data_IF_928103155198
#
_entry.id   IF_928103155198
#
_cell.length_a   1.000
_cell.length_b   1.000
_cell.length_c   1.000
_cell.angle_alpha   90.00
_cell.angle_beta   90.00
_cell.angle_gamma   90.00
#
_symmetry.space_group_name_H-M   'P 1'
#
loop_
_entity.id
_entity.type
_entity.pdbx_description
1 polymer ?
#
# COMPACT_ATOMS: atom_id res chain seq x y z
N UNK A 1 -2.24 22.90 -16.06
CA UNK A 1 -2.64 21.58 -14.29
C UNK A 1 -0.80 21.67 -14.34
N UNK A 2 -0.49 22.16 -12.80
CA UNK A 2 0.86 22.07 -12.47
C UNK A 2 1.20 20.67 -12.72
N UNK A 3 2.09 20.49 -12.90
CA UNK A 3 2.95 19.12 -13.28
C UNK A 3 2.56 18.17 -12.06
N UNK A 4 3.35 18.60 -10.90
CA UNK A 4 3.02 17.93 -9.39
C UNK A 4 1.79 17.80 -9.33
N UNK A 5 0.75 18.03 -9.40
CA UNK A 5 -0.59 18.14 -9.11
C UNK A 5 -1.32 16.68 -9.77
N UNK A 6 -0.61 17.09 -11.21
CA UNK A 6 -0.98 15.67 -12.67
C UNK A 6 -0.70 14.44 -11.89
N UNK A 7 0.77 14.35 -11.65
CA UNK A 7 0.95 13.44 -11.12
C UNK A 7 0.87 12.92 -9.61
N UNK A 8 0.56 13.64 -8.74
CA UNK A 8 -0.08 13.16 -7.68
C UNK A 8 -1.60 12.55 -7.83
N UNK A 9 -2.48 13.23 -8.69
CA UNK A 9 -4.17 12.86 -8.98
C UNK A 9 -3.63 11.26 -9.59
N UNK A 10 -2.86 11.54 -10.39
CA UNK A 10 -2.49 10.01 -11.20
C UNK A 10 -2.16 9.05 -10.20
N UNK A 11 -1.18 9.16 -9.09
CA UNK A 11 -1.18 8.71 -8.44
C UNK A 11 -2.08 8.20 -7.14
N UNK A 12 -2.71 9.15 -6.43
CA UNK A 12 -4.01 9.00 -6.20
C UNK A 12 -5.16 7.81 -6.36
N UNK A 13 -5.91 7.94 -7.43
CA UNK A 13 -6.15 7.37 -8.77
C UNK A 13 -5.67 5.79 -8.49
N UNK A 14 -4.54 5.55 -9.16
CA UNK A 14 -3.85 4.26 -9.31
C UNK A 14 -4.32 3.82 -7.77
N UNK A 15 -4.04 4.45 -6.72
CA UNK A 15 -3.81 3.54 -5.03
C UNK A 15 -5.32 3.31 -5.44
N UNK A 16 -6.18 3.77 -5.92
CA UNK A 16 -7.81 3.59 -5.67
C UNK A 16 -7.82 2.20 -6.66
N UNK A 17 -7.37 2.56 -7.49
CA UNK A 17 -7.83 1.12 -8.50
C UNK A 17 -7.25 0.09 -8.27
N UNK A 18 -5.97 -0.12 -7.56
CA UNK A 18 -5.41 -1.10 -7.14
C UNK A 18 -5.79 -1.36 -6.07
N UNK A 19 -6.61 -1.38 -4.96
CA UNK A 19 -7.27 -1.62 -3.77
C UNK A 19 -7.05 -1.18 -2.52
N UNK A 20 -6.11 0.14 -2.57
CA UNK A 20 -5.67 0.75 -1.70
C UNK A 20 -6.65 1.24 -0.66
N UNK A 21 -6.78 1.33 0.32
CA UNK A 21 -8.17 1.52 1.45
C UNK A 21 -7.45 2.73 2.30
N UNK A 22 -6.57 2.58 2.66
CA UNK A 22 -5.99 3.40 3.76
C UNK A 22 -4.46 3.66 3.42
N UNK A 23 -4.82 4.99 3.61
CA UNK A 23 -3.71 5.97 3.81
C UNK A 23 -3.26 6.74 4.95
N UNK A 24 -1.65 6.59 5.38
CA UNK A 24 -1.39 7.36 6.75
C UNK A 24 -0.52 8.61 6.55
N UNK A 25 -1.06 9.63 6.98
CA UNK A 25 -0.19 11.30 6.81
C UNK A 25 1.10 11.66 7.76
N UNK A 26 2.15 11.51 7.29
CA UNK A 26 2.76 12.47 8.14
C UNK A 26 3.14 13.75 7.23
N UNK A 27 2.63 15.25 7.80
CA UNK A 27 2.57 16.20 7.43
C UNK A 27 3.70 16.47 6.87
N UNK A 28 3.86 17.79 5.35
CA UNK A 28 5.08 18.53 5.01
C UNK A 28 4.71 19.20 3.75
N UNK A 29 5.83 20.53 3.87
CA UNK A 29 5.39 21.10 2.41
C UNK A 29 5.47 20.36 0.83
N UNK A 30 6.50 19.66 0.99
CA UNK A 30 7.03 18.83 -0.28
C UNK A 30 6.01 17.85 -0.54
N UNK A 31 5.54 17.02 0.48
CA UNK A 31 3.69 15.67 -0.11
C UNK A 31 2.70 16.70 0.23
N UNK A 32 2.82 18.03 -0.04
CA UNK A 32 1.29 18.71 -0.52
C UNK A 32 0.56 18.54 -1.49
N UNK A 33 1.11 18.35 -2.33
CA UNK A 33 0.56 17.30 -3.91
C UNK A 33 -0.06 16.12 -3.41
N UNK A 34 0.76 15.19 -2.61
CA UNK A 34 0.19 14.36 -2.51
C UNK A 34 -1.29 14.20 -1.75
N UNK A 35 -1.03 15.51 -0.88
CA UNK A 35 -2.16 15.42 0.27
C UNK A 35 -3.72 16.46 -0.53
N UNK A 36 -3.24 16.95 -1.57
CA UNK A 36 -4.59 17.55 -2.15
C UNK A 36 -5.16 16.78 -3.23
N UNK A 37 -4.20 15.95 -3.36
CA UNK A 37 -4.70 14.77 -4.32
C UNK A 37 -5.85 13.64 -3.99
N UNK A 38 -5.61 13.44 -2.42
CA UNK A 38 -6.20 12.01 -2.00
C UNK A 38 -7.13 12.57 -0.56
N UNK A 39 -7.10 13.95 -0.20
CA UNK A 39 -7.96 14.06 0.13
C UNK A 39 -9.77 14.30 -0.20
N UNK A 40 -9.48 14.64 -1.46
CA UNK A 40 -10.90 14.82 -2.07
C UNK A 40 -11.37 13.04 -1.86
N UNK A 41 -11.02 12.49 -2.05
CA UNK A 41 -11.11 10.88 -2.24
C UNK A 41 -11.41 10.12 -0.90
N UNK A 42 -10.91 10.79 0.28
CA UNK A 42 -11.41 10.93 1.47
C UNK A 42 -12.69 11.32 1.76
N UNK A 43 -12.72 12.56 1.49
CA UNK A 43 -14.32 12.95 1.63
C UNK A 43 -15.09 12.46 0.61
N UNK A 44 -14.88 12.09 -0.60
CA UNK A 44 -15.71 11.11 -1.13
C UNK A 44 -15.79 9.16 -0.65
N UNK A 45 -15.25 9.12 0.59
CA UNK A 45 -14.82 7.69 0.93
C UNK A 45 -14.65 6.48 0.51
N UNK A 46 -13.51 6.78 -1.22
CA UNK A 46 -12.88 5.99 -1.64
C UNK A 46 -12.16 5.61 -0.96
N UNK A 47 -11.18 6.17 -0.06
CA UNK A 47 -10.06 5.90 0.77
C UNK A 47 -10.53 6.23 2.23
N UNK A 48 -9.58 5.88 3.22
CA UNK A 48 -9.88 6.58 4.90
C UNK A 48 -7.81 6.50 4.79
N UNK A 49 -8.13 8.05 5.67
CA UNK A 49 -6.96 8.90 5.87
C UNK A 49 -7.04 9.02 7.43
N UNK A 50 -5.58 9.19 7.47
CA UNK A 50 -4.75 8.60 9.11
C UNK A 50 -3.71 10.09 9.42
N UNK A 51 -4.04 10.72 9.83
CA UNK A 51 -2.57 12.25 10.07
C UNK A 51 -2.14 12.17 11.70
N UNK A 52 -0.62 11.57 11.63
CA UNK A 52 0.24 11.59 12.66
C UNK A 52 1.43 12.54 12.28
N UNK A 53 1.75 13.24 13.43
CA UNK A 53 2.81 14.06 13.33
C UNK A 53 4.40 13.42 13.03
N UNK A 54 4.44 12.68 14.27
CA UNK A 54 5.53 11.60 13.74
C UNK A 54 5.51 10.85 12.96
N UNK A 55 6.52 10.73 12.00
CA UNK A 55 6.35 9.76 10.85
C UNK A 55 6.91 8.72 11.37
N UNK A 56 7.38 8.37 12.47
CA UNK A 56 7.84 6.90 13.07
C UNK A 56 6.38 6.41 13.37
N UNK A 57 5.83 7.39 14.47
CA UNK A 57 4.57 6.47 14.49
C UNK A 57 3.25 6.52 13.29
N UNK A 58 3.20 7.08 12.36
CA UNK A 58 2.78 7.17 11.40
C UNK A 58 3.14 5.82 10.82
N UNK A 59 4.16 5.42 10.39
CA UNK A 59 4.76 4.19 9.53
C UNK A 59 3.96 2.99 10.50
N UNK A 60 4.53 3.17 12.16
CA UNK A 60 3.81 2.24 12.93
C UNK A 60 2.43 1.81 13.01
N UNK A 61 1.44 3.13 12.76
CA UNK A 61 0.40 2.91 12.18
C UNK A 61 0.22 2.17 11.36
N UNK A 62 0.62 2.44 10.05
CA UNK A 62 0.40 1.49 8.51
C UNK A 62 0.60 0.39 8.79
N UNK A 63 1.84 0.18 9.37
CA UNK A 63 1.89 -1.53 9.67
C UNK A 63 0.73 -2.10 10.60
N UNK A 64 0.44 -1.49 11.91
CA UNK A 64 -1.05 -2.00 12.69
C UNK A 64 -1.66 -2.48 11.55
N UNK A 65 -2.53 -1.35 10.67
CA UNK A 65 -3.36 -1.83 9.60
C UNK A 65 -3.15 -2.46 8.98
N UNK A 66 -2.01 -2.49 8.60
CA UNK A 66 -1.58 -3.60 7.17
C UNK A 66 -1.97 -4.89 8.02
N UNK A 67 -1.41 -5.20 9.20
CA UNK A 67 -1.26 -6.29 9.49
C UNK A 67 -3.20 -6.68 10.46
N UNK A 68 -3.56 -5.58 10.81
CA UNK A 68 -5.38 -5.82 11.01
C UNK A 68 -6.16 -6.31 9.65
N UNK A 69 -5.91 -5.87 8.38
CA UNK A 69 -6.38 -6.45 7.38
C UNK A 69 -5.62 -7.85 6.61
N UNK A 70 -4.80 -8.09 6.94
CA UNK A 70 -4.18 -9.32 6.63
C UNK A 70 -5.06 -10.24 8.10
N UNK A 71 -5.17 -9.99 8.75
CA UNK A 71 -5.96 -10.88 9.92
C UNK A 71 -7.31 -11.02 9.18
N UNK A 72 -8.03 -10.41 8.83
CA UNK A 72 -9.42 -10.25 8.19
C UNK A 72 -9.50 -11.23 7.09
N UNK A 73 -8.30 -11.68 6.36
CA UNK A 73 -8.65 -12.11 5.13
C UNK A 73 -8.57 -11.00 3.59
N UNK A 74 -8.27 -9.92 4.09
CA UNK A 74 -8.20 -8.75 2.99
C UNK A 74 -6.79 -8.53 2.71
N UNK A 75 -6.48 -8.51 1.20
CA UNK A 75 -5.55 -8.21 0.42
C UNK A 75 -5.07 -7.03 -0.14
N UNK A 76 -4.74 -5.88 0.69
CA UNK A 76 -5.15 -4.82 0.28
C UNK A 76 -3.85 -4.46 0.97
N UNK A 77 -2.96 -3.44 0.47
CA UNK A 77 -1.55 -2.69 0.97
C UNK A 77 -1.48 -1.70 1.73
N UNK A 78 -1.65 -1.19 3.00
CA UNK A 78 -1.27 0.63 3.29
C UNK A 78 -0.19 1.32 3.30
N UNK A 79 -0.67 2.80 2.52
CA UNK A 79 0.25 3.36 2.13
C UNK A 79 0.64 4.51 3.25
N UNK A 80 2.18 4.55 3.23
CA UNK A 80 1.67 5.74 4.15
C UNK A 80 3.04 6.80 3.71
N UNK A 81 2.32 8.26 3.82
CA UNK A 81 2.87 9.17 3.24
C UNK A 81 4.26 10.03 4.03
N UNK A 82 4.81 10.74 3.57
CA UNK A 82 6.09 11.33 4.37
C UNK A 82 6.08 12.48 3.17
N UNK A 83 7.23 13.67 3.19
CA UNK A 83 7.89 14.58 3.12
C UNK A 83 9.63 14.14 2.85
N UNK A 84 10.18 15.27 2.32
CA UNK A 84 11.45 14.77 2.07
C UNK A 84 12.02 14.50 3.53
N UNK A 85 13.39 14.29 3.03
CA UNK A 85 14.55 14.34 3.76
C UNK A 85 14.74 13.38 5.18
N UNK A 86 14.45 13.77 6.51
CA UNK A 86 14.72 12.70 7.43
C UNK A 86 13.31 12.15 7.70
N UNK A 87 12.46 12.66 6.91
CA UNK A 87 11.24 12.27 7.50
C UNK A 87 11.03 11.02 6.81
N UNK A 88 11.51 10.57 5.96
CA UNK A 88 11.80 9.27 5.28
C UNK A 88 12.58 8.20 6.04
N UNK A 89 13.80 8.76 6.87
CA UNK A 89 14.44 7.85 7.48
C UNK A 89 13.61 7.39 8.77
N UNK A 90 12.91 8.21 8.96
CA UNK A 90 11.84 7.67 10.43
C UNK A 90 11.08 6.46 10.21
N UNK A 91 10.58 6.33 8.55
CA UNK A 91 9.66 4.96 8.27
C UNK A 91 10.44 3.57 8.67
N UNK A 92 11.94 4.12 8.81
CA UNK A 92 12.73 2.47 8.42
C UNK A 92 12.62 1.55 9.43
N UNK A 93 12.34 1.85 10.87
CA UNK A 93 12.23 0.98 11.55
C UNK A 93 10.32 -0.13 11.49
N UNK A 94 9.65 0.66 11.23
CA UNK A 94 8.17 0.06 10.46
C UNK A 94 8.20 -0.95 9.52
N UNK A 95 9.47 -0.31 8.21
CA UNK A 95 9.54 -0.82 7.15
C UNK A 95 10.86 -2.36 7.34
N UNK A 96 11.55 -2.17 8.20
CA UNK A 96 12.42 -3.40 8.34
C UNK A 96 11.00 -4.29 8.85
N UNK A 97 10.03 -4.22 9.90
CA UNK A 97 9.10 -4.68 10.39
C UNK A 97 8.19 -5.57 9.86
N UNK A 98 7.76 -4.45 8.81
CA UNK A 98 6.84 -5.00 7.31
C UNK A 98 7.54 -6.03 7.00
N UNK A 99 8.50 -5.73 6.54
CA UNK A 99 9.40 -6.66 5.70
C UNK A 99 9.81 -7.93 6.05
N UNK A 100 10.27 -8.68 7.44
CA UNK A 100 10.39 -9.63 8.51
C UNK A 100 8.71 -9.79 8.52
N UNK A 101 7.63 -9.21 8.91
CA UNK A 101 6.62 -9.52 8.85
C UNK A 101 5.63 -10.06 8.09
N UNK A 102 6.22 -9.76 6.55
CA UNK A 102 5.65 -9.90 5.21
C UNK A 102 4.10 -8.86 5.01
N UNK A 103 4.42 -7.83 5.82
CA UNK A 103 2.81 -6.51 5.68
C UNK A 103 3.35 -5.98 4.46
N UNK A 104 2.02 -5.92 3.68
CA UNK A 104 1.81 -5.23 2.59
C UNK A 104 1.83 -3.34 2.70
N UNK A 105 3.39 -2.51 2.97
CA UNK A 105 3.24 -1.39 3.00
C UNK A 105 3.98 -0.83 1.81
N UNK A 106 3.24 0.76 1.48
CA UNK A 106 3.90 1.33 0.07
C UNK A 106 3.72 2.40 0.71
N UNK A 107 5.60 2.85 1.18
CA UNK A 107 6.09 4.16 1.70
C UNK A 107 6.09 5.49 0.50
N UNK A 108 4.89 5.83 0.32
CA UNK A 108 4.93 6.83 -0.81
C UNK A 108 5.73 8.61 -0.30
N UNK A 109 6.74 8.49 -0.80
CA UNK A 109 8.25 9.61 0.13
C UNK A 109 8.27 11.03 -1.04
N UNK A 110 7.62 11.71 -0.68
CA UNK A 110 7.83 12.90 -1.59
C UNK A 110 9.04 13.53 -1.50
N UNK A 111 9.61 14.14 -2.79
CA UNK A 111 11.25 14.63 -2.88
C UNK A 111 11.51 15.21 -3.29
N UNK A 112 12.60 16.47 -3.91
CA UNK A 112 12.81 17.50 -4.54
C UNK A 112 13.81 16.67 -5.31
N UNK A 113 12.88 17.44 -6.70
CA UNK A 113 13.98 17.28 -7.80
C UNK A 113 15.74 17.29 -7.78
N UNK A 114 15.68 16.24 -8.66
CA UNK A 114 17.21 15.65 -8.73
C UNK A 114 18.17 16.74 -8.79
N UNK A 115 17.72 17.85 -9.86
CA UNK A 115 18.96 18.79 -10.14
C UNK A 115 18.48 19.43 -9.14
N UNK A 116 18.54 19.56 -7.36
CA UNK A 116 18.75 20.01 -6.16
C UNK A 116 19.66 19.38 -5.31
N UNK A 117 19.99 18.06 -5.56
CA UNK A 117 20.76 17.08 -5.23
C UNK A 117 21.68 17.44 -4.41
N UNK A 118 22.84 17.52 -4.01
CA UNK A 118 24.41 17.75 -3.77
C UNK A 118 24.62 19.46 -3.81
N UNK A 119 23.64 19.66 -3.83
CA UNK A 119 23.40 21.60 -3.48
C UNK A 119 23.02 22.48 -2.44
N UNK A 120 23.11 21.68 -1.24
CA UNK A 120 23.01 22.03 0.02
C UNK A 120 21.72 22.54 -0.07
N UNK A 121 20.64 22.55 -0.87
CA UNK A 121 18.79 22.85 -0.74
C UNK A 121 18.76 22.15 0.74
N UNK A 122 18.20 22.89 1.23
CA UNK A 122 17.38 22.71 2.10
C UNK A 122 16.43 21.37 1.94
N UNK A 123 16.54 20.52 3.40
CA UNK A 123 15.55 19.32 3.30
C UNK A 123 15.92 18.06 1.91
N UNK A 124 17.15 18.13 1.17
CA UNK A 124 17.50 16.84 0.34
C UNK A 124 18.51 16.43 0.50
N UNK A 125 17.97 14.78 0.36
CA UNK A 125 19.11 13.48 0.41
C UNK A 125 19.22 13.40 -0.57
N UNK A 126 20.27 13.67 -0.95
CA UNK A 126 21.85 13.05 -2.45
C UNK A 126 21.01 11.67 -2.96
N UNK A 127 20.33 11.12 -2.32
CA UNK A 127 19.41 9.65 -2.59
C UNK A 127 18.65 8.97 -2.09
N UNK A 128 17.86 9.97 -1.56
CA UNK A 128 15.82 9.41 -1.09
C UNK A 128 15.88 7.91 -0.92
N UNK A 129 15.65 7.43 -2.65
CA UNK A 129 14.82 6.47 -2.89
C UNK A 129 15.84 5.54 -2.73
N UNK A 130 16.96 5.35 -1.92
CA UNK A 130 17.20 4.10 -1.26
C UNK A 130 17.70 4.55 0.16
N UNK A 131 17.14 5.35 0.68
CA UNK A 131 17.15 5.28 2.65
C UNK A 131 16.71 4.39 2.99
N UNK A 132 15.43 3.61 3.06
CA UNK A 132 14.25 2.34 3.26
C UNK A 132 15.25 1.52 3.03
N UNK A 133 15.86 0.57 4.16
CA UNK A 133 16.15 -0.84 3.80
C UNK A 133 15.02 -1.98 3.76
N UNK A 134 15.50 -3.14 3.30
CA UNK A 134 14.55 -4.73 3.55
C UNK A 134 13.47 -3.97 2.62
N UNK A 135 13.27 -3.71 1.49
CA UNK A 135 11.74 -3.27 0.46
C UNK A 135 12.32 -4.08 -0.42
N UNK A 136 10.98 -4.44 -1.08
CA UNK A 136 11.24 -5.66 -1.83
C UNK A 136 11.28 -4.94 -3.59
N UNK A 137 10.42 -3.80 -3.68
CA UNK A 137 11.18 -2.73 -4.61
C UNK A 137 11.43 -1.21 -4.31
N UNK A 138 11.83 -0.63 -5.38
CA UNK A 138 11.88 1.06 -5.07
C UNK A 138 11.51 1.59 -6.71
N UNK A 139 11.05 3.17 -6.35
CA UNK A 139 10.58 3.12 -7.50
C UNK A 139 11.16 4.64 -7.44
N UNK A 140 11.41 5.81 -8.62
CA UNK A 140 11.62 7.10 -8.32
C UNK A 140 11.32 7.59 -9.49
N UNK A 141 9.90 8.29 -9.41
CA UNK A 141 9.86 9.24 -10.06
C UNK A 141 10.06 10.59 -10.58
N UNK A 142 10.87 10.93 -11.72
CA UNK A 142 11.37 12.37 -12.07
C UNK A 142 10.63 13.55 -12.04
N UNK A 143 11.03 14.24 -11.66
CA UNK A 143 10.16 15.33 -11.73
C UNK A 143 9.99 15.99 -13.19
N UNK A 144 8.79 16.42 -13.82
CA UNK A 144 8.07 16.59 -14.96
C UNK A 144 7.27 15.79 -15.54
N UNK A 145 6.63 15.75 -16.32
CA UNK A 145 5.30 15.15 -17.11
C UNK A 145 5.56 13.48 -17.30
N UNK A 146 5.28 13.14 -16.53
CA UNK A 146 5.22 11.67 -15.82
C UNK A 146 3.72 11.33 -15.31
N UNK A 147 2.59 11.96 -15.68
CA UNK A 147 1.42 11.78 -14.94
C UNK A 147 1.33 10.28 -15.78
N UNK A 148 1.43 10.27 -17.56
CA UNK A 148 0.83 9.23 -17.76
C UNK A 148 1.84 7.91 -18.04
N UNK A 149 3.09 7.47 -17.13
CA UNK A 149 3.68 6.84 -17.14
C UNK A 149 3.51 6.40 -15.45
N UNK A 150 3.36 7.47 -14.47
CA UNK A 150 3.17 6.70 -12.80
C UNK A 150 2.02 5.80 -12.60
N UNK A 151 1.23 5.99 -13.21
CA UNK A 151 -0.22 4.62 -13.36
C UNK A 151 0.59 2.91 -13.00
N UNK A 152 1.49 2.92 -14.12
CA UNK A 152 1.71 2.18 -14.22
C UNK A 152 2.77 1.37 -12.71
N UNK A 153 4.01 2.18 -12.85
CA UNK A 153 4.86 2.38 -11.75
C UNK A 153 4.00 1.95 -10.40
N UNK A 154 2.32 2.98 -9.87
CA UNK A 154 2.23 2.36 -8.39
C UNK A 154 1.46 1.02 -8.56
N UNK A 155 0.67 0.88 -9.59
CA UNK A 155 0.43 -0.86 -9.71
C UNK A 155 1.30 -1.78 -9.71
N UNK A 156 2.61 -1.47 -9.97
CA UNK A 156 3.87 -2.78 -10.44
C UNK A 156 3.95 -2.03 -8.55
N UNK A 157 4.61 -0.75 -8.08
CA UNK A 157 4.62 -0.70 -6.86
C UNK A 157 3.65 -1.79 -5.81
N UNK A 158 2.21 -1.42 -5.66
CA UNK A 158 1.42 -2.19 -4.88
C UNK A 158 1.07 -3.56 -4.95
N UNK A 159 1.58 -4.40 -6.78
CA UNK A 159 1.88 -5.75 -6.61
C UNK A 159 3.06 -5.74 -6.23
N UNK A 160 3.74 -5.47 -6.18
CA UNK A 160 5.75 -5.92 -5.70
C UNK A 160 4.97 -5.94 -3.97
N UNK A 161 4.35 -5.04 -3.06
CA UNK A 161 3.97 -5.03 -1.81
C UNK A 161 3.39 -5.67 -1.65
N UNK A 162 2.35 -6.25 -2.27
CA UNK A 162 1.57 -8.00 -2.56
C UNK A 162 2.33 -9.26 -2.29
N UNK A 163 3.29 -8.68 -2.91
CA UNK A 163 3.81 -10.24 -2.90
C UNK A 163 3.28 -10.88 -4.56
N UNK A 164 3.22 -9.74 -5.15
CA UNK A 164 2.32 -10.72 -6.73
C UNK A 164 3.30 -9.97 -7.77
N UNK A 165 4.50 -9.86 -7.69
CA UNK A 165 5.45 -9.48 -8.71
C UNK A 165 5.98 -10.74 -9.63
N UNK A 166 7.17 -10.72 -10.25
CA UNK A 166 7.52 -11.87 -10.82
C UNK A 166 9.12 -12.05 -9.79
N UNK A 167 9.34 -11.16 -8.80
CA UNK A 167 10.32 -10.75 -8.80
C UNK A 167 11.16 -11.08 -6.97
N UNK A 168 9.38 -10.99 -5.95
CA UNK A 168 9.54 -11.48 -5.00
C UNK A 168 7.76 -12.09 -4.28
N UNK A 169 8.10 -13.37 -4.36
CA UNK A 169 6.78 -14.56 -4.15
C UNK A 169 6.05 -13.84 -2.36
N UNK A 170 7.14 -13.08 -1.68
CA UNK A 170 6.22 -12.26 -0.33
C UNK A 170 6.20 -11.10 -0.49
N UNK A 171 4.75 -11.14 0.20
CA UNK A 171 4.53 -9.50 0.89
C UNK A 171 5.41 -8.85 1.46
N UNK A 172 5.74 -7.86 1.27
CA UNK A 172 6.64 -6.99 2.30
C UNK A 172 6.01 -5.06 1.74
N UNK A 173 7.28 -4.33 2.25
CA UNK A 173 7.39 -2.54 2.42
C UNK A 173 8.06 -2.63 0.50
N UNK A 174 6.90 -1.85 0.38
CA UNK A 174 7.96 -0.87 -1.21
C UNK A 174 8.53 0.54 -0.92
N UNK A 175 9.13 1.15 -1.39
CA UNK A 175 9.31 2.57 -1.20
C UNK A 175 9.69 3.07 -2.72
N UNK A 176 7.87 3.94 -2.99
CA UNK A 176 7.79 4.39 -3.95
C UNK A 176 8.39 6.33 -3.67
N UNK A 177 9.14 6.79 -4.55
CA UNK A 177 9.84 7.86 -4.32
C UNK A 177 9.27 9.18 -5.21
N UNK A 178 8.63 9.98 -5.07
CA UNK A 178 8.48 10.93 -6.09
C UNK A 178 8.60 12.11 -6.18
N UNK A 179 9.23 12.61 -7.03
CA UNK A 179 10.21 14.30 -7.13
C UNK A 179 9.03 15.06 -7.32
N UNK A 180 8.32 16.00 -6.54
CA UNK A 180 7.60 17.07 -6.75
C UNK A 180 8.61 18.40 -7.37
N UNK A 181 8.08 19.22 -8.47
CA UNK A 181 8.66 20.69 -8.45
C UNK A 181 7.32 21.84 -7.92
N UNK A 182 8.15 22.81 -7.67
CA UNK A 182 6.62 24.05 -7.36
C UNK A 182 6.01 24.24 -8.93
N UNK A 183 4.94 24.42 -8.82
CA UNK A 183 4.45 24.77 -7.44
C UNK A 183 3.86 23.35 -7.24
N UNK A 184 4.01 23.24 -5.74
CA UNK A 184 2.94 22.13 -5.32
C UNK A 184 1.74 21.84 -4.35
N UNK A 185 1.40 23.03 -4.49
CA UNK A 185 0.12 23.56 -4.58
C UNK A 185 -1.24 23.85 -5.63
N UNK A 186 -2.00 23.09 -6.30
CA UNK A 186 -3.04 22.83 -7.08
C UNK A 186 -3.81 24.31 -6.87
N UNK A 187 -4.06 25.22 -8.38
CA UNK A 187 -4.82 25.93 -8.12
C UNK A 187 -6.58 26.11 -8.06
N UNK A 188 -7.47 26.67 -7.48
CA UNK A 188 -8.57 26.01 -6.80
C UNK A 188 -9.59 25.13 -8.39
N UNK A 189 -8.49 26.11 -9.68
CA UNK A 189 -9.52 25.15 -11.02
C UNK A 189 -9.06 23.69 -10.98
N UNK A 190 -8.11 24.04 -10.61
CA UNK A 190 -7.18 22.16 -10.61
C UNK A 190 -7.78 21.29 -10.19
N UNK A 191 -8.11 22.09 -8.95
CA UNK A 191 -8.65 21.20 -7.42
C UNK A 191 -10.26 21.26 -7.96
N UNK A 192 -10.94 21.59 -8.41
CA UNK A 192 -12.26 21.80 -8.74
C UNK A 192 -12.39 21.06 -10.12
N UNK A 193 -12.01 20.53 -10.78
CA UNK A 193 -11.71 19.79 -12.26
C UNK A 193 -11.25 18.22 -11.25
N UNK A 194 -10.57 17.81 -10.54
CA UNK A 194 -10.01 16.58 -9.58
C UNK A 194 -11.49 16.81 -8.61
N UNK A 195 -11.99 17.53 -8.04
CA UNK A 195 -13.20 17.03 -7.40
C UNK A 195 -14.24 16.72 -7.95
N UNK A 196 -14.45 17.23 -9.55
CA UNK A 196 -15.65 16.78 -10.32
C UNK A 196 -15.82 15.14 -10.80
N UNK A 197 -14.57 15.16 -11.16
CA UNK A 197 -14.10 13.80 -11.36
C UNK A 197 -14.11 12.31 -10.75
N UNK A 198 -13.40 12.95 -9.45
CA UNK A 198 -14.01 11.97 -8.11
C UNK A 198 -15.18 11.78 -7.55
N UNK A 199 -15.92 12.61 -7.78
CA UNK A 199 -18.24 12.74 -7.58
C UNK A 199 -18.03 11.26 -9.07
N UNK A 200 -18.02 11.50 -10.06
CA UNK A 200 -17.79 10.54 -11.23
C UNK A 200 -17.48 9.22 -10.82
N UNK A 201 -16.08 9.08 -10.60
CA UNK A 201 -15.78 8.06 -9.80
C UNK A 201 -16.68 7.03 -8.64
N UNK A 202 -17.07 8.23 -7.54
CA UNK A 202 -17.83 7.34 -6.57
C UNK A 202 -19.12 7.06 -7.35
N UNK A 203 -19.72 7.63 -7.70
CA UNK A 203 -20.67 7.26 -8.49
C UNK A 203 -20.41 5.85 -9.45
N UNK A 204 -19.54 5.64 -10.19
CA UNK A 204 -19.21 4.65 -11.32
C UNK A 204 -19.24 3.45 -9.74
N UNK A 205 -18.17 3.70 -9.09
CA UNK A 205 -18.34 2.37 -7.68
C UNK A 205 -19.71 2.43 -6.70
N UNK A 206 -20.40 3.33 -6.68
CA UNK A 206 -21.70 3.23 -6.22
C UNK A 206 -23.03 2.13 -6.73
N UNK A 207 -22.83 2.40 -8.04
CA UNK A 207 -23.90 2.03 -9.44
C UNK A 207 -23.22 0.28 -9.67
N UNK A 208 -21.77 0.47 -9.85
CA UNK A 208 -20.91 -0.92 -9.85
C UNK A 208 -21.19 -1.71 -8.60
N UNK A 209 -21.49 -0.97 -7.29
CA UNK A 209 -22.19 -1.80 -6.34
C UNK A 209 -23.82 -1.75 -5.92
N UNK A 210 -24.76 -1.84 -6.71
CA UNK A 210 -25.85 -1.29 -6.85
C UNK A 210 -26.44 -2.84 -7.80
N UNK A 211 -25.56 -2.83 -8.64
CA UNK A 211 -25.80 -4.17 -9.16
C UNK A 211 -25.16 -5.33 -8.56
N UNK A 212 -24.40 -5.04 -8.17
CA UNK A 212 -23.68 -6.61 -6.97
C UNK A 212 -24.89 -6.24 -5.70
N UNK A 213 -25.85 -4.94 -4.99
CA UNK A 213 -26.81 -5.21 -4.26
C UNK A 213 -27.83 -5.88 -4.30
N UNK A 214 -28.32 -6.53 -5.44
CA UNK A 214 -29.60 -6.94 -5.97
C UNK A 214 -29.20 -8.44 -5.82
N UNK A 215 -27.77 -8.48 -5.54
CA UNK A 215 -27.42 -10.02 -5.20
C UNK A 215 -27.34 -10.23 -3.66
N UNK A 216 -27.60 -9.69 -3.13
CA UNK A 216 -27.46 -9.61 -1.46
C UNK A 216 -29.02 -9.63 -0.78
N UNK A 217 -29.52 -10.63 -1.26
CA UNK A 217 -30.70 -11.53 -1.18
C UNK A 217 -30.52 -13.15 -0.68
N UNK A 218 -29.59 -13.34 -0.60
CA UNK A 218 -29.24 -15.07 0.26
C UNK A 218 -28.36 -15.33 0.96
N UNK A 219 -28.20 -14.79 2.08
CA UNK A 219 -27.45 -15.28 2.87
C UNK A 219 -27.47 -17.22 3.11
N UNK A 220 -26.79 -17.78 2.30
CA UNK A 220 -27.09 -19.26 2.75
C UNK A 220 -25.34 -19.45 2.72
N UNK A 221 -25.39 -20.08 3.46
CA UNK A 221 -23.85 -20.45 3.61
C UNK A 221 -22.83 -21.49 2.33
N UNK A 222 -22.05 -19.92 1.96
CA UNK A 222 -21.45 -20.33 0.99
C UNK A 222 -19.74 -20.83 1.26
N UNK A 223 -19.96 -22.60 1.23
CA UNK A 223 -18.89 -23.22 0.81
C UNK A 223 -17.93 -22.08 0.09
N UNK A 224 -16.71 -22.07 0.88
CA UNK A 224 -15.30 -21.27 0.42
C UNK A 224 -14.74 -23.02 -0.55
N UNK A 225 -15.42 -22.68 -2.30
CA UNK A 225 -14.82 -23.26 -3.25
C UNK A 225 -14.30 -22.54 -3.84
N UNK A 226 -12.47 -22.59 -4.08
CA UNK A 226 -11.53 -22.73 -4.94
C UNK A 226 -11.31 -21.18 -5.39
N UNK A 227 -10.36 -20.49 -4.40
CA UNK A 227 -9.64 -19.50 -4.87
C UNK A 227 -8.69 -20.46 -5.12
N UNK A 228 -8.25 -20.17 -6.31
CA UNK A 228 -7.10 -20.80 -6.97
C UNK A 228 -5.78 -20.02 -6.66
N UNK A 229 -5.01 -20.91 -5.37
CA UNK A 229 -3.93 -20.68 -5.01
C UNK A 229 -3.11 -20.79 -6.01
N UNK A 230 -1.80 -19.67 -6.18
CA UNK A 230 -0.52 -19.82 -7.05
C UNK A 230 -0.18 -21.61 -6.55
N UNK A 231 0.75 -22.38 -7.45
CA UNK A 231 1.04 -23.38 -7.19
C UNK A 231 1.49 -23.90 -6.04
N UNK A 232 0.85 -24.18 -5.22
CA UNK A 232 1.38 -24.81 -3.75
C UNK A 232 2.07 -26.23 -3.83
N UNK A 233 3.30 -25.84 -3.35
CA UNK A 233 4.48 -26.64 -3.41
C UNK A 233 3.89 -27.78 -2.16
N UNK A 234 3.47 -29.01 -2.76
CA UNK A 234 2.64 -30.09 -1.90
C UNK A 234 3.95 -31.01 -1.36
N UNK A 235 4.46 -30.82 -0.72
CA UNK A 235 5.17 -32.07 0.22
C UNK A 235 4.56 -33.04 0.81
N UNK A 236 4.57 -34.55 0.41
CA UNK A 236 4.39 -35.55 1.18
C UNK A 236 5.10 -35.46 2.49
N UNK A 237 4.41 -35.63 3.46
CA UNK A 237 5.12 -36.12 4.78
C UNK A 237 4.39 -37.38 5.69
N UNK A 238 5.14 -38.25 5.90
CA UNK A 238 4.86 -39.23 6.58
C UNK A 238 4.56 -39.06 7.96
N UNK A 239 3.61 -39.65 8.40
CA UNK A 239 3.40 -39.27 10.20
C UNK A 239 3.51 -40.62 10.42
N UNK A 240 4.90 -40.25 11.61
CA UNK A 240 5.14 -41.64 12.91
C UNK A 240 4.63 -41.04 14.16
N UNK A 241 4.81 -42.08 15.26
CA UNK A 241 4.84 -42.09 16.51
C UNK A 241 5.83 -40.94 16.79
N UNK A 242 5.69 -39.87 17.81
CA UNK A 242 6.36 -38.67 18.13
C UNK A 242 6.21 -37.15 16.95
N UNK A 243 5.58 -37.64 16.11
CA UNK A 243 5.21 -36.30 14.93
C UNK A 243 4.69 -34.94 15.86
N UNK A 244 4.86 -33.84 15.67
CA UNK A 244 4.52 -32.53 16.20
C UNK A 244 4.40 -31.50 15.29
N UNK A 245 2.90 -30.89 15.61
CA UNK A 245 2.92 -29.71 14.59
C UNK A 245 3.36 -28.44 15.14
N UNK A 246 4.41 -27.81 14.52
CA UNK A 246 4.52 -26.56 15.32
C UNK A 246 4.28 -25.20 14.67
N UNK A 247 3.09 -24.74 14.83
CA UNK A 247 2.66 -23.41 14.47
C UNK A 247 3.07 -22.13 15.45
N UNK A 248 4.09 -21.02 13.83
CA UNK A 248 4.70 -19.72 13.94
C UNK A 248 3.21 -19.14 13.57
N UNK A 249 3.12 -17.72 13.63
CA UNK A 249 2.38 -16.92 12.93
C UNK A 249 2.47 -16.62 10.88
N UNK A 250 2.64 -18.41 11.19
CA UNK A 250 3.59 -18.81 9.31
C UNK A 250 2.06 -18.50 8.34
N UNK A 251 2.77 -18.19 7.15
CA UNK A 251 2.74 -18.07 5.94
C UNK A 251 1.13 -18.24 5.38
N UNK A 252 0.08 -17.82 5.91
CA UNK A 252 -1.11 -17.36 4.99
C UNK A 252 -2.11 -18.56 5.34
N UNK A 253 -1.82 -19.70 6.15
CA UNK A 253 -2.96 -20.48 6.59
C UNK A 253 -3.59 -20.42 8.13
N UNK A 254 -4.96 -20.33 7.86
CA UNK A 254 -5.53 -20.11 8.98
C UNK A 254 -5.62 -20.89 10.71
N UNK A 255 -5.16 -20.62 11.62
CA UNK A 255 -5.44 -21.58 13.00
C UNK A 255 -6.29 -22.78 12.83
N UNK A 256 -7.71 -22.48 12.19
CA UNK A 256 -8.55 -22.97 11.76
C UNK A 256 -8.16 -24.45 10.80
N UNK A 257 -7.30 -24.48 9.84
CA UNK A 257 -6.57 -24.63 8.60
C UNK A 257 -5.55 -25.84 9.43
N UNK A 258 -4.92 -25.28 10.38
CA UNK A 258 -3.93 -26.14 11.29
C UNK A 258 -4.25 -26.82 12.34
N UNK A 259 -5.43 -26.49 12.74
CA UNK A 259 -5.79 -26.97 14.09
C UNK A 259 -6.66 -28.18 13.20
N UNK A 260 -7.84 -27.90 12.47
CA UNK A 260 -8.06 -29.12 11.40
C UNK A 260 -7.47 -30.36 10.63
N UNK A 261 -6.30 -29.90 10.29
CA UNK A 261 -5.07 -31.03 10.21
C UNK A 261 -4.71 -31.87 11.34
N UNK A 262 -4.25 -31.48 12.59
CA UNK A 262 -3.99 -31.86 13.63
C UNK A 262 -4.95 -32.68 14.10
N UNK A 263 -6.24 -32.25 14.43
CA UNK A 263 -7.37 -33.29 14.54
C UNK A 263 -7.45 -33.99 14.00
N UNK A 264 -7.42 -34.56 12.70
CA UNK A 264 -7.91 -34.96 11.58
C UNK A 264 -6.46 -36.45 11.69
N UNK A 265 -5.35 -36.05 11.59
CA UNK A 265 -3.80 -37.04 12.20
C UNK A 265 -3.67 -37.20 13.88
N UNK A 266 -4.51 -36.74 14.80
CA UNK A 266 -4.59 -36.85 16.18
C UNK A 266 -2.67 -36.21 16.55
N UNK A 267 -2.50 -35.44 15.80
CA UNK A 267 -1.20 -34.68 16.04
C UNK A 267 -1.44 -33.62 17.51
N UNK A 268 -0.31 -32.88 18.16
CA UNK A 268 0.08 -32.50 19.30
C UNK A 268 0.31 -31.09 18.36
N UNK A 269 -0.29 -29.81 18.53
CA UNK A 269 0.43 -28.40 18.13
C UNK A 269 1.08 -27.35 19.25
#
# INVERSE_FOLDING_TARGET
>A
MSNSSAVAQQIARSLVHTGVSDVVFAPGSRSAPLVYALAPLAEAGLIRTHVRVDERDAAFLALGLARGLRARGSESAVAVVTTSGSAVANLHPAVLEASYGRLPLVALTADRPARLRGTGANQTIDDQSQVLSDVRARFDIPAGDTAGAVDRSVSDAVAAALGRDTLSEAAGPVQFNVQFDVPLVPTPEELGAWKDEIKGLAESGANAGSSAANAERSFGEARCDGAETSPQASVEVTITEGTVIVAGDAGGYSADTLGALAADHHLPV
#
